data_IF_888823970241
#
_entry.id   IF_888823970241
#
_cell.length_a   1.000
_cell.length_b   1.000
_cell.length_c   1.000
_cell.angle_alpha   90.00
_cell.angle_beta   90.00
_cell.angle_gamma   90.00
#
_symmetry.space_group_name_H-M   'P 1'
#
loop_
_entity.id
_entity.type
_entity.pdbx_description
1 polymer ?
#
# COMPACT_ATOMS: atom_id res chain seq x y z
N UNK A 1 -5.72 20.40 0.20
CA UNK A 1 -6.06 18.94 -0.21
C UNK A 1 -5.12 18.12 -0.48
N UNK A 2 -4.22 18.12 -1.12
CA UNK A 2 -2.81 17.40 -1.32
C UNK A 2 -2.29 16.72 -0.27
N UNK A 3 -1.98 17.47 1.23
CA UNK A 3 -1.60 16.58 2.34
C UNK A 3 -2.41 16.08 2.73
N UNK A 4 -3.76 15.68 2.58
CA UNK A 4 -4.81 14.73 2.91
C UNK A 4 -4.21 13.48 2.35
N UNK A 5 -4.26 13.87 0.92
CA UNK A 5 -3.70 12.08 -0.02
C UNK A 5 -2.51 11.86 0.47
N UNK A 6 -1.60 12.50 0.63
CA UNK A 6 -0.31 12.10 1.04
C UNK A 6 -0.56 11.38 2.04
N UNK A 7 -1.03 11.98 3.34
CA UNK A 7 -1.14 11.64 4.72
C UNK A 7 -1.76 10.01 4.52
N UNK A 8 -3.04 9.87 4.00
CA UNK A 8 -3.73 8.38 3.56
C UNK A 8 -2.77 7.52 3.05
N UNK A 9 -1.89 7.92 2.01
CA UNK A 9 -0.78 6.80 1.69
C UNK A 9 -0.11 6.67 2.36
N UNK A 10 0.80 7.72 3.12
CA UNK A 10 1.53 7.49 4.26
C UNK A 10 1.42 6.22 5.20
N UNK A 11 -0.14 6.14 6.13
CA UNK A 11 -0.41 5.73 6.63
C UNK A 11 -0.82 4.05 6.38
N UNK A 12 -1.13 3.91 5.33
CA UNK A 12 -1.46 2.62 4.65
C UNK A 12 -0.19 2.15 4.27
N UNK A 13 0.38 2.32 3.83
CA UNK A 13 2.12 1.97 3.75
C UNK A 13 3.05 1.56 5.34
N UNK A 14 2.75 1.98 6.19
CA UNK A 14 2.58 1.81 7.50
C UNK A 14 2.11 0.58 7.60
N UNK A 15 0.64 0.14 7.42
CA UNK A 15 -0.26 -0.72 7.64
C UNK A 15 0.05 -1.89 6.99
N UNK A 16 0.22 -1.66 5.74
CA UNK A 16 1.38 -2.69 4.81
C UNK A 16 2.85 -3.21 5.62
N UNK A 17 3.78 -2.44 6.06
CA UNK A 17 5.42 -2.94 6.56
C UNK A 17 4.79 -3.45 7.80
N UNK A 18 3.82 -3.61 8.57
CA UNK A 18 3.38 -3.96 9.77
C UNK A 18 2.62 -5.55 9.15
N UNK A 19 1.54 -5.10 8.57
CA UNK A 19 0.67 -6.11 8.56
C UNK A 19 0.96 -6.98 7.54
N UNK A 20 1.78 -7.09 6.52
CA UNK A 20 2.23 -7.92 5.09
C UNK A 20 3.80 -8.53 5.34
N UNK A 21 4.24 -7.91 6.47
CA UNK A 21 6.03 -7.70 6.05
C UNK A 21 6.64 -9.30 5.87
N UNK A 22 6.00 -10.54 6.19
CA UNK A 22 6.28 -11.52 5.31
C UNK A 22 5.98 -11.69 3.76
N UNK A 23 5.05 -11.10 3.58
CA UNK A 23 4.99 -11.16 1.67
C UNK A 23 5.67 -9.96 1.15
N UNK A 24 5.92 -9.08 1.69
CA UNK A 24 7.13 -7.83 1.48
C UNK A 24 8.24 -7.95 1.23
N UNK A 25 8.44 -9.47 2.05
CA UNK A 25 10.38 -9.26 1.98
C UNK A 25 11.59 -9.26 1.10
N UNK A 26 10.84 -9.02 -0.28
CA UNK A 26 11.24 -8.89 -1.00
C UNK A 26 11.58 -7.10 -2.13
N UNK A 27 10.37 -6.47 -1.14
CA UNK A 27 10.12 -5.11 -1.68
C UNK A 27 10.12 -4.24 -0.37
N UNK A 28 10.50 -4.77 0.88
CA UNK A 28 10.15 -3.78 1.94
C UNK A 28 10.79 -2.91 1.96
N UNK A 29 12.02 -2.75 1.26
CA UNK A 29 13.19 -1.62 1.58
C UNK A 29 12.53 -0.16 0.27
N UNK A 30 11.74 -0.41 -0.93
CA UNK A 30 11.06 -0.08 -1.74
C UNK A 30 10.17 0.64 -0.87
N UNK A 31 9.30 0.26 -0.39
CA UNK A 31 7.84 0.30 0.62
C UNK A 31 8.36 1.20 1.58
N UNK A 32 9.01 1.20 2.09
CA UNK A 32 9.85 1.96 3.77
C UNK A 32 10.71 3.49 2.79
N UNK A 33 11.00 3.13 1.72
CA UNK A 33 11.96 4.14 0.60
C UNK A 33 10.72 5.49 0.17
N UNK A 34 9.77 5.07 -0.17
CA UNK A 34 8.61 5.38 -0.69
C UNK A 34 7.69 5.97 0.33
N UNK A 35 7.44 5.40 1.68
CA UNK A 35 7.01 5.92 2.59
C UNK A 35 7.85 6.89 3.38
N UNK A 36 9.18 7.21 3.27
CA UNK A 36 10.05 8.16 3.16
C UNK A 36 9.97 9.78 2.82
N UNK A 37 9.88 9.19 0.90
CA UNK A 37 9.85 10.46 0.43
C UNK A 37 8.50 10.83 0.62
N UNK A 38 7.12 10.39 0.53
CA UNK A 38 5.59 10.83 0.80
C UNK A 38 5.77 11.68 2.18
N UNK A 39 6.51 10.91 2.99
CA UNK A 39 6.82 12.34 4.63
C UNK A 39 7.22 13.31 4.28
N UNK A 40 8.36 13.26 3.98
CA UNK A 40 8.79 14.65 3.14
C UNK A 40 7.99 15.79 1.95
N UNK A 41 7.42 15.01 1.65
CA UNK A 41 6.25 15.89 0.62
C UNK A 41 5.31 15.63 1.70
N UNK A 42 4.92 15.44 2.63
CA UNK A 42 3.44 15.64 3.17
C UNK A 42 4.27 17.27 4.47
N UNK A 43 5.44 17.12 4.70
CA UNK A 43 6.49 17.73 6.13
C UNK A 43 6.14 19.68 4.75
N UNK A 44 6.22 19.42 3.53
CA UNK A 44 6.46 20.56 2.69
C UNK A 44 5.01 20.92 2.60
N UNK A 45 4.24 20.21 1.90
CA UNK A 45 2.35 20.57 2.09
C UNK A 45 2.13 20.80 2.99
N UNK A 46 2.77 20.81 4.08
CA UNK A 46 1.96 21.31 5.62
C UNK A 46 2.09 23.18 5.44
N UNK A 47 3.26 23.63 4.70
CA UNK A 47 3.42 24.96 4.87
C UNK A 47 2.86 25.54 3.31
N UNK A 48 2.75 24.62 2.52
CA UNK A 48 2.68 24.92 1.03
C UNK A 48 0.95 25.51 0.28
N UNK A 49 0.21 24.62 1.40
CA UNK A 49 -1.28 23.94 0.38
C UNK A 49 -1.70 25.82 1.25
N UNK A 50 -0.71 26.74 1.92
CA UNK A 50 -1.74 28.15 2.83
C UNK A 50 -0.88 28.87 1.29
N UNK A 51 0.05 28.57 1.10
CA UNK A 51 0.75 29.49 -0.02
C UNK A 51 0.42 29.52 -0.97
N UNK A 52 -0.17 28.21 -1.82
CA UNK A 52 -0.55 28.16 -3.36
C UNK A 52 -1.63 28.84 -4.11
N UNK A 53 -2.28 30.12 -3.01
CA UNK A 53 -2.74 31.03 -3.54
C UNK A 53 -2.22 32.03 -4.24
N UNK A 54 -1.08 31.87 -3.71
CA UNK A 54 -0.33 33.26 -3.98
C UNK A 54 0.97 33.25 -4.74
N UNK A 55 1.62 32.53 -4.45
CA UNK A 55 3.01 31.47 -5.45
C UNK A 55 2.26 30.63 -6.10
N UNK A 56 2.59 30.70 -7.67
CA UNK A 56 2.16 30.32 -8.81
C UNK A 56 3.20 28.94 -8.48
N UNK A 57 4.99 28.99 -8.18
CA UNK A 57 5.36 28.03 -8.44
C UNK A 57 5.20 27.04 -6.95
N UNK A 58 4.62 27.30 -5.84
CA UNK A 58 4.21 26.50 -5.17
C UNK A 58 3.12 25.97 -5.01
N UNK A 59 2.09 26.52 -5.94
CA UNK A 59 0.86 25.77 -6.80
C UNK A 59 1.69 24.66 -7.46
N UNK A 60 2.17 25.04 -8.54
CA UNK A 60 2.54 23.80 -9.28
C UNK A 60 3.36 22.68 -8.23
N UNK A 61 4.35 23.16 -7.57
CA UNK A 61 4.97 21.81 -6.78
C UNK A 61 3.70 20.90 -6.24
N UNK A 62 2.58 21.46 -5.70
CA UNK A 62 1.35 20.96 -5.07
C UNK A 62 0.69 20.25 -5.98
N UNK A 63 0.70 20.85 -7.09
CA UNK A 63 -0.04 19.96 -8.19
C UNK A 63 0.74 18.38 -8.51
N UNK A 64 2.11 18.90 -8.88
CA UNK A 64 2.96 17.69 -9.21
C UNK A 64 2.98 16.75 -7.59
N UNK A 65 3.02 17.00 -6.57
CA UNK A 65 3.40 16.27 -5.35
C UNK A 65 2.00 15.14 -5.35
N UNK A 66 0.61 16.49 -5.34
CA UNK A 66 -0.69 15.55 -5.92
C UNK A 66 -0.71 14.49 -6.59
N UNK A 67 -0.21 14.53 -7.59
CA UNK A 67 -0.07 13.39 -8.82
C UNK A 67 0.37 12.36 -8.20
N UNK A 68 1.93 12.70 -7.95
CA UNK A 68 2.45 11.54 -7.44
C UNK A 68 1.88 10.55 -6.25
N UNK A 69 1.31 11.22 -5.37
CA UNK A 69 0.35 10.93 -4.20
C UNK A 69 -0.55 10.08 -4.53
N UNK A 70 -1.26 10.36 -5.59
CA UNK A 70 -2.62 9.91 -6.53
C UNK A 70 -2.17 8.30 -7.34
N UNK A 71 -0.88 8.19 -8.07
CA UNK A 71 0.15 7.11 -8.78
C UNK A 71 0.36 6.65 -7.24
N UNK A 72 1.15 6.61 -5.79
CA UNK A 72 1.37 5.95 -5.06
C UNK A 72 0.49 5.38 -4.61
N UNK A 73 -1.02 5.75 -4.21
CA UNK A 73 -2.34 5.55 -4.00
C UNK A 73 -2.68 3.76 -4.80
N UNK A 74 -2.36 4.25 -5.95
CA UNK A 74 -2.79 3.13 -7.02
C UNK A 74 -2.09 1.81 -6.97
N UNK A 75 -0.94 2.37 -6.60
CA UNK A 75 0.26 1.23 -6.87
C UNK A 75 -0.11 0.36 -5.12
N UNK A 76 -0.50 0.61 -4.04
CA UNK A 76 -0.33 0.55 -2.93
C UNK A 76 -2.09 -0.20 -3.08
N UNK A 77 -3.27 0.37 -3.53
CA UNK A 77 -4.10 -0.47 -3.78
C UNK A 77 -4.25 -1.53 -4.42
N UNK A 78 -3.60 -1.37 -5.82
CA UNK A 78 -3.10 -2.33 -6.44
C UNK A 78 -2.30 -4.06 -5.92
N UNK A 79 -1.60 -3.56 -5.10
CA UNK A 79 -1.01 -3.93 -3.92
C UNK A 79 -1.49 -5.38 -3.01
N UNK A 80 -2.18 -4.47 -2.08
CA UNK A 80 -3.40 -4.87 -1.42
C UNK A 80 -3.99 -5.49 -1.80
N UNK A 81 -5.00 -5.52 -3.21
CA UNK A 81 -5.62 -6.69 -3.64
C UNK A 81 -5.24 -7.80 -4.28
N UNK A 82 -3.82 -7.85 -5.06
CA UNK A 82 -2.80 -8.60 -4.81
C UNK A 82 -2.38 -9.56 -4.27
N UNK A 83 -2.11 -9.31 -2.73
CA UNK A 83 -1.99 -9.78 -1.61
C UNK A 83 -3.03 -10.76 -1.68
N UNK A 84 -4.60 -10.10 -0.79
CA UNK A 84 -5.06 -10.23 -0.65
C UNK A 84 -5.96 -11.72 -1.61
N UNK A 85 -5.76 -11.40 -2.75
CA UNK A 85 -6.31 -12.39 -3.75
C UNK A 85 -5.32 -13.48 -3.54
N UNK A 86 -4.48 -13.50 -3.32
CA UNK A 86 -3.11 -14.59 -3.33
C UNK A 86 -3.73 -15.33 -1.61
N UNK A 87 -4.13 -14.35 -0.75
CA UNK A 87 -4.47 -15.27 0.81
C UNK A 87 -5.31 -16.49 0.36
N UNK A 88 -7.10 -15.77 -0.34
CA UNK A 88 -7.78 -16.31 -0.84
C UNK A 88 -7.28 -17.70 -1.68
N UNK A 89 -6.76 -17.79 -2.54
CA UNK A 89 -5.97 -18.98 -3.58
C UNK A 89 -5.26 -19.77 -2.31
N UNK A 90 -4.56 -19.32 -1.68
CA UNK A 90 -3.92 -20.31 -0.65
C UNK A 90 -4.91 -20.57 0.17
N UNK A 91 -6.07 -20.21 0.65
CA UNK A 91 -7.03 -20.81 1.61
C UNK A 91 -7.33 -21.83 0.67
N UNK A 92 -8.02 -21.82 -0.09
CA UNK A 92 -8.68 -22.61 -1.29
C UNK A 92 -7.83 -24.24 -1.65
N UNK A 93 -6.54 -24.03 -1.47
CA UNK A 93 -5.61 -24.79 -1.74
C UNK A 93 -5.13 -25.71 -0.34
N UNK A 94 -5.40 -25.07 0.85
CA UNK A 94 -5.24 -25.64 1.94
C UNK A 94 -6.43 -26.50 2.48
N UNK A 95 -7.92 -25.78 2.08
CA UNK A 95 -9.29 -26.42 2.31
C UNK A 95 -9.39 -27.50 1.00
N UNK A 96 -9.22 -27.73 -0.27
CA UNK A 96 -8.55 -28.92 -1.16
C UNK A 96 -8.43 -29.84 -0.75
N UNK A 97 -6.80 -29.39 -0.20
CA UNK A 97 -5.96 -30.29 0.40
C UNK A 97 -6.04 -30.95 1.52
N UNK A 98 -6.99 -30.43 2.42
CA UNK A 98 -7.56 -31.01 3.50
C UNK A 98 -8.15 -32.28 3.59
N UNK A 99 -9.28 -31.58 2.36
CA UNK A 99 -10.64 -32.54 2.03
C UNK A 99 -10.03 -33.83 1.32
N UNK A 100 -8.91 -33.81 0.52
CA UNK A 100 -8.37 -34.74 -0.62
C UNK A 100 -7.85 -35.71 0.58
N UNK A 101 -6.90 -35.43 1.87
CA UNK A 101 -6.24 -36.08 2.86
C UNK A 101 -7.24 -36.65 3.95
N UNK A 102 -8.56 -36.21 4.43
CA UNK A 102 -9.73 -36.52 5.25
C UNK A 102 -10.39 -37.71 4.10
N UNK A 103 -10.47 -37.35 2.69
CA UNK A 103 -11.55 -38.83 1.81
C UNK A 103 -9.93 -39.87 1.78
N UNK A 104 -8.79 -39.79 2.17
CA UNK A 104 -7.87 -41.14 2.06
C UNK A 104 -7.85 -42.08 3.29
N UNK A 105 -8.06 -40.99 4.17
CA UNK A 105 -7.53 -41.87 5.36
C UNK A 105 -9.23 -42.59 6.18
N UNK A 106 -10.35 -42.40 5.12
CA UNK A 106 -11.79 -43.11 5.26
C UNK A 106 -11.58 -44.17 4.35
N UNK A 107 -10.66 -44.39 3.35
CA UNK A 107 -11.13 -45.77 2.48
C UNK A 107 -9.93 -46.69 2.84
N UNK A 108 -9.25 -46.80 4.16
CA UNK A 108 -8.40 -47.94 4.76
C UNK A 108 -8.52 -48.47 5.63
N UNK A 109 -10.23 -47.98 6.08
CA UNK A 109 -11.12 -48.46 7.27
C UNK A 109 -11.63 -49.66 6.18
#
# INVERSE_FOLDING_TARGET
MAEAVVSFVVERLGDLLIQKSRFLRKVSDHVQQMQTELRRMQCFLEDADARQEEDQKVRNWVAEIREVAYDAEDVVESFILKVESRRSGVIQKIFTKLDWKVGLEIKDI
#
